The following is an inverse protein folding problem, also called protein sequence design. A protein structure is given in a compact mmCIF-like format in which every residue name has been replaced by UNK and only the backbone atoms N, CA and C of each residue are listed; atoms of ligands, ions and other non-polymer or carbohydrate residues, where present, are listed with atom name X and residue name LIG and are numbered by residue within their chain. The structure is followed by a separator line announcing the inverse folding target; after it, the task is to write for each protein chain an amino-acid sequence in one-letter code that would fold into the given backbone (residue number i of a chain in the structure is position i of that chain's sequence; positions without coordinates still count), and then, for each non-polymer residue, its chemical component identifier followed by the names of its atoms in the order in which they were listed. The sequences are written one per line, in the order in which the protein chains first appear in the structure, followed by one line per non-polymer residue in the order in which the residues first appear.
data_IF_748991328684
#
_entry.id   IF_748991328684
#
_cell.length_a   1.000
_cell.length_b   1.000
_cell.length_c   1.000
_cell.angle_alpha   90.00
_cell.angle_beta   90.00
_cell.angle_gamma   90.00
#
_symmetry.space_group_name_H-M   'P 1'
#
loop_
_entity.id
_entity.type
_entity.pdbx_description
1 polymer ?
#
# COMPACT_ATOMS: atom_id res chain seq x y z
N UNK A 1 12.58 -6.60 -12.47
CA UNK A 1 11.61 -5.93 -12.72
C UNK A 1 11.13 -4.41 -12.41
N UNK A 2 11.53 -3.64 -12.95
CA UNK A 2 10.53 -2.13 -12.61
C UNK A 2 9.53 -1.61 -12.64
N UNK A 3 8.46 -1.93 -11.95
CA UNK A 3 7.22 -1.24 -12.23
C UNK A 3 7.45 0.55 -11.13
N UNK A 4 6.60 1.09 -11.44
CA UNK A 4 6.35 2.44 -10.88
C UNK A 4 5.08 2.60 -10.83
N UNK A 5 4.77 2.47 -9.56
CA UNK A 5 3.40 2.46 -9.03
C UNK A 5 3.05 3.86 -7.53
N UNK A 6 2.12 4.41 -7.93
CA UNK A 6 2.04 5.47 -6.71
C UNK A 6 1.22 4.47 -6.06
N UNK A 7 0.84 4.78 -4.62
CA UNK A 7 0.14 3.96 -3.56
C UNK A 7 0.05 5.09 -2.42
N UNK A 8 -1.34 5.21 -1.82
CA UNK A 8 -1.59 5.63 -0.90
C UNK A 8 -1.00 5.31 0.47
N UNK A 9 0.10 5.63 1.13
CA UNK A 9 0.53 4.98 2.21
C UNK A 9 0.01 5.75 3.40
N UNK A 10 -0.51 5.11 3.93
CA UNK A 10 -0.81 5.58 4.92
C UNK A 10 0.20 6.14 6.19
N UNK A 11 0.23 7.65 6.54
CA UNK A 11 1.22 8.15 7.37
C UNK A 11 0.43 8.44 9.02
N UNK A 12 0.62 7.62 9.78
CA UNK A 12 0.03 7.88 11.33
C UNK A 12 0.37 9.31 11.42
N UNK A 13 -0.88 10.06 11.72
CA UNK A 13 -1.02 11.25 12.72
C UNK A 13 -0.50 11.12 13.87
N UNK A 14 0.39 12.11 14.81
CA UNK A 14 0.45 11.78 16.24
C UNK A 14 -0.42 11.88 16.76
N UNK A 15 -1.89 12.11 16.70
CA UNK A 15 -3.46 11.64 17.31
C UNK A 15 -3.51 10.37 16.58
N UNK A 16 -3.55 9.68 15.71
CA UNK A 16 -4.35 8.00 15.25
C UNK A 16 -3.67 7.62 15.98
N UNK A 17 -1.80 7.48 16.46
CA UNK A 17 -0.81 7.37 16.95
C UNK A 17 -1.86 6.81 18.26
N UNK A 18 -2.09 7.91 19.31
CA UNK A 18 -2.55 8.40 20.50
C UNK A 18 -3.75 7.73 20.62
N UNK A 19 -4.30 7.59 19.51
CA UNK A 19 -5.70 7.22 19.38
C UNK A 19 -5.75 5.43 19.79
N UNK A 20 -5.04 5.21 18.93
CA UNK A 20 -4.68 3.60 18.60
C UNK A 20 -4.08 2.97 20.32
N UNK A 21 -3.44 4.34 21.29
CA UNK A 21 -3.28 4.02 22.52
C UNK A 21 -4.22 3.78 23.54
N UNK A 22 -5.38 4.65 23.37
CA UNK A 22 -6.65 4.52 24.09
C UNK A 22 -8.02 3.66 23.80
N UNK A 23 -7.24 2.59 22.49
CA UNK A 23 -8.20 2.00 21.81
C UNK A 23 -9.31 2.06 21.28
N UNK A 24 -9.40 3.88 20.67
CA UNK A 24 -10.42 4.55 19.91
C UNK A 24 -9.97 3.95 18.47
N UNK A 25 -10.53 3.55 17.84
CA UNK A 25 -10.15 3.04 15.94
C UNK A 25 -9.96 4.68 15.62
N UNK A 26 -9.50 4.67 14.71
CA UNK A 26 -9.48 6.42 13.96
C UNK A 26 -10.98 6.34 12.73
N UNK A 27 -11.41 7.48 12.63
CA UNK A 27 -12.35 7.57 11.74
C UNK A 27 -12.16 7.74 10.27
N UNK A 28 -11.00 8.23 9.87
CA UNK A 28 -10.56 8.32 8.71
C UNK A 28 -8.81 8.33 8.80
N UNK A 29 -8.32 7.40 8.09
CA UNK A 29 -6.52 7.52 7.79
C UNK A 29 -5.77 8.55 6.91
N UNK A 30 -4.95 9.53 7.36
CA UNK A 30 -3.99 9.88 6.53
C UNK A 30 -3.19 9.47 5.76
N UNK A 31 -3.32 9.84 4.06
CA UNK A 31 -2.38 9.06 3.54
C UNK A 31 -1.56 9.89 2.86
N UNK A 32 -0.34 9.46 2.35
CA UNK A 32 0.45 10.26 1.37
C UNK A 32 0.73 9.11 0.16
N UNK A 33 1.35 9.91 -0.76
CA UNK A 33 1.47 9.13 -2.07
C UNK A 33 2.91 8.97 -2.23
N UNK A 34 2.63 7.87 -2.08
CA UNK A 34 4.64 7.25 -2.29
C UNK A 34 4.47 6.33 -3.22
N UNK A 35 5.82 6.32 -4.11
CA UNK A 35 6.40 5.69 -5.04
C UNK A 35 7.47 4.07 -4.98
N UNK A 36 6.44 3.54 -5.67
CA UNK A 36 6.69 2.30 -5.43
C UNK A 36 7.75 1.81 -6.31
N UNK A 37 9.49 1.73 -6.74
CA UNK A 37 9.40 0.67 -7.79
C UNK A 37 10.18 -0.18 -7.95
N UNK A 38 9.85 -1.10 -6.62
CA UNK A 38 9.92 -2.60 -6.68
C UNK A 38 8.74 -2.66 -5.22
N UNK A 39 8.27 -4.21 -5.54
CA UNK A 39 7.37 -4.37 -4.78
C UNK A 39 7.66 -5.99 -4.61
N UNK A 40 7.75 -6.61 -3.11
CA UNK A 40 8.86 -7.76 -2.80
C UNK A 40 7.32 -8.89 -2.70
N UNK A 41 6.43 -8.13 -1.70
CA UNK A 41 5.28 -8.77 -1.54
C UNK A 41 4.22 -8.15 -1.20
N UNK A 42 2.86 -8.18 -1.35
CA UNK A 42 1.74 -7.69 -0.62
C UNK A 42 0.65 -8.84 0.02
N UNK A 43 0.09 -7.95 1.20
CA UNK A 43 -0.42 -8.58 2.71
C UNK A 43 -1.55 -8.46 3.03
N UNK A 44 -3.06 -8.73 3.30
CA UNK A 44 -3.94 -8.49 3.50
C UNK A 44 -3.26 -8.14 5.21
N UNK A 45 -4.21 -6.60 5.77
CA UNK A 45 -4.39 -6.27 6.68
C UNK A 45 -5.02 -6.95 7.79
N UNK A 46 -4.77 -6.67 8.70
CA UNK A 46 -5.54 -8.20 9.61
C UNK A 46 -6.84 -7.63 10.07
N UNK A 47 -7.10 -6.10 10.30
CA UNK A 47 -8.14 -5.13 10.75
C UNK A 47 -9.06 -4.77 10.19
N UNK A 48 -8.59 -4.26 8.45
CA UNK A 48 -9.37 -3.68 7.76
C UNK A 48 -9.36 -4.04 5.99
N UNK A 49 -10.59 -4.48 5.65
CA UNK A 49 -10.06 -5.24 4.59
C UNK A 49 -10.29 -4.74 3.48
N UNK A 50 -10.46 -3.11 3.47
CA UNK A 50 -9.47 -2.02 2.46
C UNK A 50 -8.43 -1.56 2.32
N UNK A 51 -7.79 -2.18 3.24
CA UNK A 51 -6.27 -1.86 3.27
C UNK A 51 -5.50 -2.69 2.85
N UNK A 52 -4.27 -2.95 3.26
CA UNK A 52 -3.31 -3.69 2.91
C UNK A 52 -1.58 -3.14 2.86
N UNK A 53 -0.44 -4.63 3.43
CA UNK A 53 0.71 -3.91 3.58
C UNK A 53 1.28 -4.26 2.28
N UNK A 54 2.61 -3.65 1.97
CA UNK A 54 3.35 -3.63 0.77
C UNK A 54 4.36 -3.55 1.26
N UNK A 55 5.07 -4.62 0.70
CA UNK A 55 6.69 -5.03 1.05
C UNK A 55 7.47 -4.19 -0.07
N UNK A 56 8.14 -3.17 0.40
CA UNK A 56 9.51 -2.63 -0.73
C UNK A 56 10.85 -2.58 0.05
N UNK A 57 12.17 -2.83 -0.45
CA UNK A 57 12.77 -2.20 -0.15
C UNK A 57 13.48 -2.48 1.34
N UNK A 58 12.77 -3.72 2.16
CA UNK A 58 13.09 -4.29 3.01
C UNK A 58 11.88 -3.14 4.49
N UNK A 59 11.22 -2.55 3.75
CA UNK A 59 10.61 -1.73 4.74
C UNK A 59 8.76 -2.04 4.32
N UNK A 60 8.06 -1.98 5.32
CA UNK A 60 6.50 -2.40 4.94
C UNK A 60 5.88 -1.32 5.48
N UNK A 61 5.21 -0.96 4.27
CA UNK A 61 3.90 0.00 4.69
C UNK A 61 2.77 -0.28 4.46
N UNK A 62 1.87 0.36 5.07
CA UNK A 62 0.16 0.29 5.01
C UNK A 62 -0.05 0.98 3.83
N UNK A 63 -1.34 0.69 2.92
CA UNK A 63 -2.03 1.20 1.74
C UNK A 63 -3.00 1.12 2.11
N UNK A 64 -3.62 2.54 1.64
CA UNK A 64 -5.15 2.70 1.77
C UNK A 64 -6.21 2.50 0.48
N UNK A 65 -5.43 0.72 0.12
CA UNK A 65 -5.77 -0.07 -1.23
C UNK A 65 -6.46 -1.70 -0.39
N UNK A 66 -6.81 -2.17 -1.00
CA UNK A 66 -7.13 -3.81 -0.74
C UNK A 66 -6.16 -4.33 -1.46
N UNK A 67 -5.27 -5.24 -1.08
CA UNK A 67 -4.62 -6.71 -1.63
C UNK A 67 -4.89 -7.03 -2.95
N UNK A 68 -6.48 -6.86 -3.46
CA UNK A 68 -6.73 -6.77 -4.48
C UNK A 68 -6.36 -5.92 -5.50
N UNK A 69 -7.31 -4.48 -5.26
CA UNK A 69 -6.70 -3.23 -5.90
C UNK A 69 -5.21 -3.04 -6.27
N UNK A 70 -4.48 -3.49 -5.28
CA UNK A 70 -2.80 -2.99 -5.29
C UNK A 70 -2.51 -4.31 -6.33
N UNK A 71 -3.02 -5.22 -6.17
CA UNK A 71 -2.78 -6.58 -7.17
C UNK A 71 -2.73 -6.18 -8.36
N UNK A 72 -3.98 -5.55 -9.14
CA UNK A 72 -4.51 -4.97 -9.88
C UNK A 72 -3.85 -4.12 -11.00
N UNK A 73 -3.43 -2.72 -9.77
CA UNK A 73 -2.24 -1.95 -9.95
C UNK A 73 -1.24 -2.12 -10.69
N UNK A 74 -0.57 -3.69 -9.60
CA UNK A 74 0.69 -4.23 -9.88
C UNK A 74 0.25 -4.89 -11.70
N UNK A 75 -0.60 -5.74 -11.85
CA UNK A 75 -0.42 -5.84 -13.42
C UNK A 75 -0.87 -5.12 -14.59
N UNK A 76 -1.46 -4.06 -13.74
CA UNK A 76 -1.85 -3.28 -15.13
C UNK A 76 -0.41 -2.26 -15.57
N UNK A 77 0.45 -2.13 -14.60
CA UNK A 77 1.95 -1.46 -14.90
C UNK A 77 2.90 -2.54 -15.24
N UNK A 78 2.39 -3.72 -14.68
CA UNK A 78 3.09 -4.98 -15.37
C UNK A 78 2.55 -5.38 -16.92
N UNK A 79 2.95 -4.19 -18.23
CA UNK A 79 2.75 -4.58 -19.46
C UNK A 79 3.46 -5.10 -19.68
N UNK A 80 3.21 -6.60 -20.19
CA UNK A 80 4.56 -7.49 -20.90
C UNK A 80 4.88 -6.59 -21.62
N UNK A 81 6.55 -5.85 -22.60
CA UNK A 81 6.55 -5.68 -23.41
C UNK A 81 7.18 -6.83 -24.54
N UNK A 82 5.77 -7.14 -24.73
CA UNK A 82 5.23 -7.89 -26.04
C UNK A 82 5.71 -7.32 -26.96
N UNK A 83 6.57 -7.95 -27.94
CA UNK A 83 7.90 -6.93 -28.80
C UNK A 83 6.80 -6.26 -29.86
N UNK A 84 6.98 -5.39 -30.37
CA UNK A 84 7.30 -5.12 -31.43
C UNK A 84 8.71 -5.92 -32.29
N UNK A 85 7.96 -7.13 -33.47
CA UNK A 85 9.19 -7.32 -34.05
C UNK A 85 8.38 -8.35 -35.26
#
# INVERSE_FOLDING_TARGET
MKIRLVLPVIVESEEERLASMIGKEPDRFECEDAIFYQIENIAPHEKYNNLCHVCSGGAVFTVAKSMKQVDEMIRVNMIPLIGAN
#
